data_IF_427804864066
#
_entry.id   IF_427804864066
#
_cell.length_a   1.000
_cell.length_b   1.000
_cell.length_c   1.000
_cell.angle_alpha   90.00
_cell.angle_beta   90.00
_cell.angle_gamma   90.00
#
_symmetry.space_group_name_H-M   'P 1'
#
loop_
_entity.id
_entity.type
_entity.pdbx_description
1 polymer ?
#
# COMPACT_ATOMS: atom_id res chain seq x y z
N UNK A 1 -27.72 -11.60 -1.36
CA UNK A 1 -28.74 -10.51 -1.14
C UNK A 1 -28.02 -9.59 -2.02
N UNK A 2 -28.17 -8.87 -3.14
CA UNK A 2 -28.11 -7.77 -3.84
C UNK A 2 -28.75 -6.32 -3.36
N UNK A 3 -28.53 -5.48 -2.82
CA UNK A 3 -28.91 -4.05 -2.04
C UNK A 3 -27.75 -3.23 -2.95
N UNK A 4 -29.02 -2.80 -3.88
CA UNK A 4 -28.42 -1.37 -5.07
C UNK A 4 -28.37 -0.25 -3.99
N UNK A 5 -27.69 0.23 -3.53
CA UNK A 5 -27.79 1.77 -2.78
C UNK A 5 -26.31 2.62 -3.68
N UNK A 6 -27.79 3.19 -4.77
CA UNK A 6 -27.32 3.89 -5.75
C UNK A 6 -28.14 5.22 -5.29
N UNK A 7 -27.50 5.67 -4.72
CA UNK A 7 -27.90 7.21 -4.28
C UNK A 7 -27.63 8.02 -4.95
N UNK A 8 -28.20 8.41 -5.87
CA UNK A 8 -28.08 9.77 -7.01
C UNK A 8 -28.67 10.97 -6.23
N UNK A 9 -27.78 11.92 -6.55
CA UNK A 9 -28.18 13.29 -5.52
C UNK A 9 -29.42 13.66 -6.83
N UNK A 10 -30.54 14.16 -5.32
CA UNK A 10 -31.98 14.98 -6.63
C UNK A 10 -31.49 15.64 -8.03
N UNK A 11 -32.16 15.15 -8.76
CA UNK A 11 -31.54 16.49 -9.74
C UNK A 11 -32.02 17.83 -9.57
N UNK A 12 -31.29 18.81 -9.50
CA UNK A 12 -31.88 20.05 -9.29
C UNK A 12 -32.93 20.57 -9.62
N UNK A 13 -33.72 21.44 -8.88
CA UNK A 13 -34.83 21.59 -9.13
C UNK A 13 -35.00 22.69 -10.25
N UNK A 14 -35.41 21.95 -11.78
CA UNK A 14 -35.10 22.86 -13.14
C UNK A 14 -36.78 23.32 -13.21
N UNK A 15 -36.80 24.47 -12.80
CA UNK A 15 -37.38 25.91 -13.66
C UNK A 15 -37.13 26.82 -12.52
N UNK A 16 -35.96 27.71 -12.78
CA UNK A 16 -36.45 28.92 -12.17
C UNK A 16 -37.37 29.59 -12.86
N UNK A 17 -38.39 29.88 -11.76
CA UNK A 17 -39.58 31.05 -11.92
C UNK A 17 -39.56 31.51 -12.79
N UNK A 18 -40.43 31.96 -13.88
CA UNK A 18 -40.46 32.75 -14.99
C UNK A 18 -39.77 34.31 -14.32
N UNK A 19 -38.94 35.34 -15.05
CA UNK A 19 -38.55 36.05 -14.84
C UNK A 19 -39.59 37.42 -14.51
N UNK A 20 -40.77 37.27 -14.95
CA UNK A 20 -42.12 37.85 -14.38
C UNK A 20 -43.18 36.99 -14.37
N UNK A 21 -44.28 37.72 -13.80
CA UNK A 21 -45.30 36.74 -13.00
C UNK A 21 -46.40 36.75 -14.21
N UNK A 22 -46.81 35.74 -14.79
CA UNK A 22 -47.74 35.57 -15.46
C UNK A 22 -49.16 36.19 -15.17
N UNK A 23 -49.73 35.91 -14.27
CA UNK A 23 -50.58 36.36 -13.84
C UNK A 23 -50.44 37.78 -13.80
N UNK A 24 -49.97 38.54 -13.45
CA UNK A 24 -50.04 40.19 -13.69
C UNK A 24 -50.18 40.90 -14.99
N UNK A 25 -49.64 40.15 -15.77
CA UNK A 25 -49.11 40.42 -17.45
C UNK A 25 -50.91 39.54 -18.33
N UNK A 26 -50.99 38.20 -17.74
CA UNK A 26 -52.78 38.01 -18.06
C UNK A 26 -53.58 39.38 -17.26
N UNK A 27 -53.58 39.48 -15.90
CA UNK A 27 -54.64 40.70 -15.61
C UNK A 27 -54.43 42.49 -16.25
N UNK A 28 -53.19 42.24 -16.46
CA UNK A 28 -52.89 43.77 -17.40
C UNK A 28 -53.58 43.75 -19.15
N UNK A 29 -53.49 42.77 -19.46
CA UNK A 29 -54.21 41.90 -21.05
C UNK A 29 -55.60 41.82 -20.72
N UNK A 30 -55.98 41.30 -19.72
CA UNK A 30 -57.13 41.68 -19.54
C UNK A 30 -58.21 42.69 -19.68
N UNK A 31 -57.80 43.79 -18.24
CA UNK A 31 -58.18 45.23 -18.83
C UNK A 31 -57.97 45.55 -20.26
N UNK A 32 -56.75 45.87 -20.85
CA UNK A 32 -56.63 46.05 -22.14
C UNK A 32 -57.73 45.59 -23.26
N UNK A 33 -57.99 44.41 -22.91
CA UNK A 33 -59.32 44.08 -23.50
C UNK A 33 -60.50 44.22 -23.42
N UNK A 34 -60.74 44.79 -21.97
CA UNK A 34 -62.02 45.71 -21.81
C UNK A 34 -61.92 46.97 -22.10
N UNK A 35 -60.55 47.50 -22.06
CA UNK A 35 -60.62 49.01 -22.39
C UNK A 35 -60.73 49.16 -24.02
N UNK A 36 -60.28 47.68 -24.53
CA UNK A 36 -60.47 48.05 -26.63
C UNK A 36 -61.63 48.02 -27.08
N UNK A 37 -62.70 46.46 -26.11
CA UNK A 37 -63.94 46.28 -26.42
C UNK A 37 -64.50 47.56 -26.14
N UNK A 38 -64.73 47.99 -24.78
CA UNK A 38 -65.07 49.49 -24.62
C UNK A 38 -64.97 50.66 -26.05
N UNK A 39 -63.89 50.43 -25.99
CA UNK A 39 -63.74 51.96 -27.40
C UNK A 39 -64.46 51.27 -28.50
N UNK A 40 -64.00 49.87 -29.00
CA UNK A 40 -64.42 49.29 -30.14
C UNK A 40 -66.33 49.56 -30.46
N UNK A 41 -66.73 49.46 -29.23
CA UNK A 41 -68.54 49.27 -29.16
C UNK A 41 -69.01 50.84 -29.28
N UNK A 42 -68.34 51.75 -28.45
CA UNK A 42 -68.08 53.11 -28.98
C UNK A 42 -68.09 53.72 -30.51
N UNK A 43 -67.25 53.52 -30.89
CA UNK A 43 -66.96 53.72 -32.43
C UNK A 43 -68.59 52.95 -33.11
N UNK A 44 -68.80 51.60 -33.27
CA UNK A 44 -69.94 51.26 -33.33
C UNK A 44 -71.12 51.78 -33.33
N UNK A 45 -71.31 52.31 -32.08
CA UNK A 45 -72.54 52.89 -31.78
C UNK A 45 -72.42 54.63 -32.31
N UNK A 46 -71.26 54.84 -32.31
CA UNK A 46 -71.13 56.61 -33.45
C UNK A 46 -71.17 55.96 -35.00
N UNK A 47 -70.51 55.23 -35.53
CA UNK A 47 -70.50 54.75 -36.74
C UNK A 47 -72.20 54.30 -37.30
N UNK A 48 -73.13 53.74 -36.13
CA UNK A 48 -74.75 53.29 -36.49
C UNK A 48 -75.15 54.63 -36.50
N UNK A 49 -75.13 55.57 -35.15
CA UNK A 49 -75.70 56.91 -35.28
C UNK A 49 -75.14 57.90 -36.40
N UNK A 50 -74.38 57.87 -36.86
CA UNK A 50 -73.89 59.12 -38.48
C UNK A 50 -74.75 58.20 -39.20
N UNK A 51 -75.05 56.66 -39.42
CA UNK A 51 -76.01 55.91 -40.56
C UNK A 51 -77.34 56.33 -40.63
N UNK A 52 -77.79 56.59 -39.25
CA UNK A 52 -79.05 56.62 -38.88
C UNK A 52 -79.41 58.60 -39.56
N UNK A 53 -78.82 59.35 -38.93
CA UNK A 53 -78.70 60.77 -39.35
C UNK A 53 -78.52 61.07 -40.82
N UNK A 54 -77.53 60.03 -41.60
CA UNK A 54 -77.48 60.51 -43.03
C UNK A 54 -78.57 59.85 -43.65
N UNK A 55 -79.18 58.64 -43.60
CA UNK A 55 -80.89 58.33 -44.07
C UNK A 55 -81.74 59.53 -42.97
N UNK A 56 -81.86 60.00 -42.19
CA UNK A 56 -82.87 60.89 -41.76
C UNK A 56 -82.27 62.08 -42.79
N UNK A 57 -81.33 62.65 -42.95
CA UNK A 57 -80.73 63.70 -43.88
C UNK A 57 -81.47 63.75 -45.45
N UNK A 58 -81.15 62.25 -45.84
CA UNK A 58 -81.46 61.66 -47.57
C UNK A 58 -83.25 61.53 -47.35
N UNK A 59 -83.75 61.36 -46.48
CA UNK A 59 -85.14 61.51 -46.22
C UNK A 59 -86.19 62.81 -46.60
N UNK A 60 -85.43 63.35 -45.61
CA UNK A 60 -85.55 64.93 -46.02
C UNK A 60 -85.15 65.79 -47.19
N UNK A 61 -84.27 65.52 -47.96
CA UNK A 61 -83.72 65.78 -49.11
C UNK A 61 -84.65 65.21 -50.14
N UNK A 62 -85.42 64.01 -49.96
CA UNK A 62 -86.61 63.61 -50.79
C UNK A 62 -87.64 64.02 -50.49
N UNK A 63 -87.63 64.48 -49.26
CA UNK A 63 -89.57 65.13 -48.70
C UNK A 63 -89.43 66.42 -49.34
N UNK A 64 -88.44 66.96 -49.25
CA UNK A 64 -87.83 68.45 -49.97
C UNK A 64 -87.97 68.57 -51.31
N UNK A 65 -87.23 67.64 -52.27
CA UNK A 65 -87.10 67.62 -53.57
C UNK A 65 -89.24 66.86 -54.43
N UNK A 66 -89.82 66.78 -53.40
CA UNK A 66 -91.32 66.08 -53.55
C UNK A 66 -92.26 67.44 -53.69
N UNK A 67 -91.62 68.07 -53.15
CA UNK A 67 -92.70 69.19 -52.44
C UNK A 67 -92.84 70.29 -54.35
N UNK A 68 -94.02 70.26 -54.95
CA UNK A 68 -94.30 71.63 -56.02
C UNK A 68 -93.28 73.06 -56.14
N UNK A 69 -92.78 73.06 -56.90
CA UNK A 69 -92.27 74.44 -57.33
C UNK A 69 -92.90 75.40 -56.71
N UNK A 70 -92.85 76.09 -55.57
CA UNK A 70 -93.88 77.21 -55.00
C UNK A 70 -92.96 78.24 -55.68
N UNK A 71 -94.44 79.02 -56.57
CA UNK A 71 -94.08 80.60 -57.34
C UNK A 71 -94.68 81.41 -56.44
N UNK A 72 -93.54 81.53 -55.56
CA UNK A 72 -93.87 83.36 -54.48
C UNK A 72 -94.37 84.36 -55.67
N UNK A 73 -93.87 84.03 -56.97
CA UNK A 73 -94.08 85.64 -57.70
C UNK A 73 -95.72 86.46 -57.74
N UNK A 74 -96.39 85.55 -57.51
CA UNK A 74 -97.60 85.79 -57.44
C UNK A 74 -97.80 86.15 -56.01
N UNK A 75 -97.12 86.44 -54.59
CA UNK A 75 -96.94 87.17 -53.26
C UNK A 75 -96.35 88.53 -53.56
N UNK A 76 -95.78 88.69 -54.94
CA UNK A 76 -95.03 90.11 -54.98
C UNK A 76 -93.46 90.04 -54.91
N UNK A 77 -92.83 91.27 -55.36
CA UNK A 77 -91.30 91.16 -55.62
C UNK A 77 -90.87 90.84 -54.07
N UNK A 78 -91.40 91.62 -52.72
CA UNK A 78 -90.86 91.20 -51.27
C UNK A 78 -90.69 90.00 -51.20
N UNK A 79 -91.37 89.26 -51.83
CA UNK A 79 -91.65 87.80 -50.95
C UNK A 79 -90.40 86.89 -51.99
N UNK A 80 -90.52 87.07 -53.30
CA UNK A 80 -89.18 87.03 -54.29
C UNK A 80 -87.53 86.82 -53.47
N UNK A 81 -87.67 88.00 -53.40
CA UNK A 81 -86.60 88.98 -52.42
C UNK A 81 -85.93 88.50 -51.06
N UNK A 82 -87.29 87.63 -50.61
CA UNK A 82 -87.49 87.31 -48.99
C UNK A 82 -86.68 85.52 -49.25
N UNK A 83 -87.24 84.83 -50.44
CA UNK A 83 -86.90 83.96 -50.72
C UNK A 83 -85.21 83.66 -51.33
N UNK A 84 -84.72 84.72 -52.16
CA UNK A 84 -83.53 84.91 -52.58
C UNK A 84 -82.63 84.66 -50.96
N UNK A 85 -82.79 85.81 -50.05
CA UNK A 85 -81.94 85.51 -48.62
C UNK A 85 -81.59 84.64 -48.29
N UNK A 86 -82.94 83.88 -48.09
CA UNK A 86 -83.15 82.13 -47.34
C UNK A 86 -82.48 81.28 -47.84
N UNK A 87 -82.52 81.10 -49.37
CA UNK A 87 -81.62 80.26 -50.24
C UNK A 87 -79.96 80.99 -50.00
N UNK A 88 -79.88 81.82 -49.76
CA UNK A 88 -78.20 82.71 -49.84
C UNK A 88 -77.98 82.01 -48.10
N UNK A 89 -78.70 82.23 -47.22
CA UNK A 89 -78.67 82.07 -46.08
C UNK A 89 -78.39 80.14 -45.40
N UNK A 90 -78.96 79.47 -46.41
CA UNK A 90 -79.53 78.31 -46.63
C UNK A 90 -77.95 77.61 -47.05
N UNK A 91 -77.45 78.18 -48.60
CA UNK A 91 -75.85 78.32 -48.64
C UNK A 91 -74.69 78.58 -47.99
N UNK A 92 -75.05 79.54 -47.16
CA UNK A 92 -73.88 80.01 -46.19
C UNK A 92 -73.52 79.13 -44.55
N UNK A 93 -75.04 78.28 -44.63
CA UNK A 93 -75.20 77.52 -43.53
C UNK A 93 -74.77 76.25 -43.59
N UNK A 94 -74.95 75.63 -45.17
CA UNK A 94 -74.36 74.55 -45.63
C UNK A 94 -72.56 74.41 -45.97
N UNK A 95 -72.44 75.40 -46.40
CA UNK A 95 -71.17 75.85 -46.84
C UNK A 95 -70.05 75.82 -45.22
N UNK A 96 -70.68 75.98 -44.15
CA UNK A 96 -70.23 76.49 -42.42
C UNK A 96 -70.38 74.88 -42.25
N UNK A 97 -71.01 74.58 -42.06
CA UNK A 97 -71.31 72.78 -41.53
C UNK A 97 -70.57 71.52 -42.57
N UNK A 98 -70.04 72.28 -43.75
CA UNK A 98 -69.07 70.91 -44.33
C UNK A 98 -68.08 72.11 -43.96
N UNK A 99 -67.32 73.07 -43.77
CA UNK A 99 -66.10 73.45 -43.37
C UNK A 99 -65.62 72.95 -42.10
N UNK A 100 -67.00 73.38 -40.78
CA UNK A 100 -66.61 72.77 -39.28
C UNK A 100 -66.53 70.92 -39.44
N UNK A 101 -67.05 70.37 -39.94
CA UNK A 101 -67.36 69.08 -40.51
C UNK A 101 -65.54 68.46 -40.55
N UNK A 102 -65.54 68.85 -42.02
CA UNK A 102 -63.73 69.14 -42.47
C UNK A 102 -62.88 69.31 -41.37
N UNK A 103 -62.68 70.36 -40.75
CA UNK A 103 -61.93 70.76 -39.63
C UNK A 103 -62.19 69.65 -38.41
N UNK A 104 -63.15 68.70 -38.05
CA UNK A 104 -63.38 67.99 -37.11
C UNK A 104 -62.90 66.97 -37.38
N UNK A 105 -62.90 66.49 -38.91
CA UNK A 105 -62.35 64.79 -38.78
C UNK A 105 -60.73 65.39 -39.15
N UNK A 106 -60.13 66.28 -40.24
CA UNK A 106 -58.83 66.51 -39.65
C UNK A 106 -57.86 67.04 -38.44
N UNK A 107 -58.48 67.26 -37.39
CA UNK A 107 -58.02 66.89 -36.39
C UNK A 107 -58.59 65.98 -35.94
N UNK A 108 -59.71 65.18 -35.79
CA UNK A 108 -59.31 63.66 -35.41
C UNK A 108 -58.59 62.53 -36.07
N UNK A 109 -58.00 63.18 -36.89
CA UNK A 109 -57.24 62.47 -38.19
C UNK A 109 -55.47 62.87 -37.46
N UNK A 110 -55.48 63.78 -37.33
CA UNK A 110 -53.94 64.61 -36.58
C UNK A 110 -54.14 63.81 -35.38
N UNK A 111 -55.23 63.84 -34.21
CA UNK A 111 -54.62 63.48 -32.82
C UNK A 111 -54.28 61.71 -33.06
N UNK A 112 -55.39 61.10 -33.71
CA UNK A 112 -55.20 59.69 -34.17
C UNK A 112 -53.64 59.42 -34.69
N UNK A 113 -52.99 60.21 -35.30
CA UNK A 113 -51.69 60.07 -35.78
C UNK A 113 -50.75 60.24 -34.63
N UNK A 114 -51.06 61.29 -34.06
CA UNK A 114 -50.06 61.80 -32.53
C UNK A 114 -50.29 60.89 -31.50
N UNK A 115 -51.05 60.19 -31.62
CA UNK A 115 -51.91 58.83 -30.18
C UNK A 115 -51.04 57.60 -30.82
N UNK A 116 -51.04 57.63 -32.33
CA UNK A 116 -50.56 56.16 -32.25
C UNK A 116 -48.85 55.80 -32.21
N UNK A 117 -48.08 57.30 -32.93
CA UNK A 117 -46.91 57.72 -32.72
C UNK A 117 -46.21 57.58 -31.37
N UNK A 118 -47.09 58.40 -30.39
CA UNK A 118 -46.97 58.20 -28.93
C UNK A 118 -47.16 56.95 -28.11
N UNK A 119 -47.85 56.10 -28.47
CA UNK A 119 -48.23 54.75 -28.51
C UNK A 119 -47.07 53.80 -28.78
N UNK A 120 -46.51 53.78 -30.00
CA UNK A 120 -45.31 53.20 -30.77
C UNK A 120 -44.09 53.65 -29.78
N UNK A 121 -44.09 54.91 -29.24
CA UNK A 121 -42.58 55.01 -29.02
C UNK A 121 -42.57 54.57 -27.56
N UNK A 122 -43.83 55.08 -26.88
CA UNK A 122 -43.76 54.12 -25.72
C UNK A 122 -43.60 52.44 -25.60
N UNK A 123 -44.23 52.25 -26.65
CA UNK A 123 -43.60 50.72 -26.25
C UNK A 123 -42.55 49.84 -27.16
N UNK A 124 -41.78 50.99 -27.40
CA UNK A 124 -40.64 50.71 -27.59
C UNK A 124 -39.47 51.21 -26.84
N UNK A 125 -39.81 51.98 -26.29
CA UNK A 125 -39.13 52.36 -24.55
C UNK A 125 -38.98 51.37 -23.89
N UNK A 126 -40.27 50.87 -23.34
CA UNK A 126 -40.87 49.88 -22.43
C UNK A 126 -40.00 48.38 -23.31
N UNK A 127 -40.03 47.97 -24.53
CA UNK A 127 -39.34 46.92 -24.92
C UNK A 127 -37.53 47.32 -24.72
N UNK A 128 -37.24 47.99 -25.11
CA UNK A 128 -35.53 48.40 -25.23
C UNK A 128 -35.21 48.80 -23.64
N UNK A 129 -35.85 49.03 -23.00
CA UNK A 129 -35.94 48.93 -21.34
C UNK A 129 -36.05 47.52 -20.78
N UNK A 130 -36.27 46.68 -21.24
CA UNK A 130 -37.07 45.35 -20.64
C UNK A 130 -35.67 44.63 -21.51
N UNK A 131 -35.02 45.07 -22.53
CA UNK A 131 -34.11 44.16 -23.24
C UNK A 131 -32.33 44.53 -22.43
N UNK A 132 -32.57 45.51 -22.28
CA UNK A 132 -31.41 45.92 -21.39
C UNK A 132 -31.42 45.83 -19.75
N UNK A 133 -32.55 45.62 -19.17
CA UNK A 133 -32.56 45.37 -18.09
C UNK A 133 -31.98 43.65 -17.95
N UNK A 134 -32.66 42.35 -18.90
CA UNK A 134 -32.39 41.38 -19.40
C UNK A 134 -31.09 41.11 -19.75
N UNK A 135 -30.06 41.90 -20.59
CA UNK A 135 -28.66 42.06 -20.80
C UNK A 135 -27.96 41.92 -19.19
N UNK A 136 -28.39 43.18 -18.73
CA UNK A 136 -27.58 43.84 -17.39
C UNK A 136 -27.88 42.51 -16.54
N UNK A 137 -29.40 41.55 -16.22
CA UNK A 137 -29.23 40.55 -15.50
C UNK A 137 -28.47 39.39 -15.64
N UNK A 138 -28.71 39.30 -16.77
CA UNK A 138 -27.43 38.27 -18.13
C UNK A 138 -25.79 38.52 -17.64
N UNK A 139 -25.31 39.25 -17.82
CA UNK A 139 -23.97 39.60 -17.71
C UNK A 139 -23.40 39.87 -15.70
N UNK A 140 -24.66 40.03 -14.72
CA UNK A 140 -24.16 40.01 -13.84
C UNK A 140 -24.86 38.23 -13.32
N UNK A 141 -25.06 37.52 -13.74
CA UNK A 141 -25.22 35.92 -13.59
C UNK A 141 -24.08 35.29 -14.10
N UNK A 142 -23.77 36.02 -15.48
CA UNK A 142 -22.41 35.42 -16.22
C UNK A 142 -20.69 35.66 -14.92
N UNK A 143 -21.19 37.06 -14.36
CA UNK A 143 -19.94 37.61 -13.52
C UNK A 143 -19.88 36.61 -12.54
N UNK A 144 -21.18 36.57 -11.83
CA UNK A 144 -20.79 36.06 -10.27
C UNK A 144 -20.69 34.29 -10.56
N UNK A 145 -21.16 33.84 -11.79
CA UNK A 145 -20.61 32.57 -12.15
C UNK A 145 -19.46 32.16 -12.68
N UNK A 146 -18.78 32.80 -13.00
CA UNK A 146 -17.11 33.21 -13.75
C UNK A 146 -16.45 33.69 -11.80
N UNK A 147 -16.92 34.31 -11.34
CA UNK A 147 -16.34 34.19 -9.86
C UNK A 147 -16.36 32.93 -8.82
N UNK A 148 -17.61 32.38 -8.52
CA UNK A 148 -17.54 30.90 -7.83
C UNK A 148 -16.62 30.24 -8.71
N UNK A 149 -16.84 30.40 -10.38
CA UNK A 149 -15.41 29.14 -11.13
C UNK A 149 -14.64 29.64 -10.60
N UNK A 150 -13.69 30.56 -10.47
CA UNK A 150 -12.42 31.45 -10.19
C UNK A 150 -12.03 30.55 -8.79
N UNK A 151 -12.37 31.30 -7.58
CA UNK A 151 -12.93 30.22 -6.38
C UNK A 151 -12.85 29.19 -6.14
N UNK A 152 -13.19 28.25 -6.85
CA UNK A 152 -13.56 26.63 -6.44
C UNK A 152 -12.50 26.23 -7.27
N UNK A 153 -11.60 27.17 -8.59
CA UNK A 153 -10.27 26.57 -9.43
C UNK A 153 -9.02 26.80 -8.38
N UNK A 154 -9.46 28.15 -7.62
CA UNK A 154 -8.30 28.37 -6.43
C UNK A 154 -7.98 27.59 -5.44
N UNK A 155 -9.35 27.23 -4.80
CA UNK A 155 -8.92 26.26 -3.49
C UNK A 155 -8.77 25.00 -3.83
N UNK A 156 -9.36 24.47 -5.04
CA UNK A 156 -8.66 22.93 -5.64
C UNK A 156 -7.38 22.82 -5.70
N UNK A 157 -6.84 23.65 -6.45
CA UNK A 157 -5.27 24.38 -6.59
C UNK A 157 -4.75 24.32 -5.32
N UNK A 158 -5.32 25.17 -4.34
CA UNK A 158 -4.65 25.02 -2.75
C UNK A 158 -4.76 23.67 -2.28
N UNK A 159 -5.69 23.04 -2.10
CA UNK A 159 -5.61 22.01 -1.61
C UNK A 159 -4.95 20.77 -2.24
N UNK A 160 -4.80 20.54 -3.50
CA UNK A 160 -3.77 20.11 -4.51
C UNK A 160 -2.21 20.53 -3.92
N UNK A 161 -2.12 21.29 -3.63
CA UNK A 161 -1.02 21.90 -3.38
C UNK A 161 -0.42 21.58 -1.78
N UNK A 162 -1.72 21.53 -0.57
CA UNK A 162 -1.55 21.42 0.87
C UNK A 162 -1.27 19.82 0.81
N UNK A 163 -1.97 18.84 0.18
CA UNK A 163 -2.05 17.81 0.16
C UNK A 163 -0.48 16.90 -0.45
N UNK A 164 0.04 17.84 -1.97
CA UNK A 164 1.50 17.58 -2.31
C UNK A 164 2.18 18.06 -1.12
N UNK A 165 2.45 18.86 -0.66
CA UNK A 165 3.39 19.11 0.10
C UNK A 165 3.64 18.07 1.13
N UNK A 166 2.25 18.10 2.52
CA UNK A 166 2.02 16.41 3.07
C UNK A 166 2.73 15.31 2.61
N UNK A 167 2.23 14.99 1.50
CA UNK A 167 2.72 14.05 0.97
C UNK A 167 4.34 13.81 0.30
N UNK A 168 4.83 14.72 0.25
CA UNK A 168 6.97 15.23 0.43
C UNK A 168 7.40 14.90 1.83
N UNK A 169 6.11 15.58 2.58
CA UNK A 169 6.77 15.82 4.31
C UNK A 169 6.87 14.53 4.66
N UNK A 170 5.79 13.09 4.63
CA UNK A 170 5.54 11.99 5.06
C UNK A 170 6.57 11.37 4.13
N UNK A 171 6.72 11.22 2.93
CA UNK A 171 7.75 10.50 2.44
C UNK A 171 9.35 10.61 2.60
N UNK A 172 9.67 11.91 3.06
CA UNK A 172 10.90 12.65 3.46
C UNK A 172 11.10 11.85 5.14
N UNK A 173 9.91 12.18 6.18
CA UNK A 173 9.98 11.43 7.20
C UNK A 173 10.31 9.87 7.21
N UNK A 174 9.68 9.05 6.16
CA UNK A 174 9.36 7.63 6.12
C UNK A 174 10.97 7.48 5.72
N UNK A 175 11.70 8.19 4.83
CA UNK A 175 12.89 7.74 3.98
C UNK A 175 13.72 7.93 5.42
N UNK A 176 13.85 8.97 5.97
CA UNK A 176 14.68 9.37 7.16
C UNK A 176 14.77 8.24 8.59
N UNK A 177 13.51 7.89 8.36
CA UNK A 177 13.26 6.89 9.65
C UNK A 177 13.78 5.64 8.99
N UNK A 178 13.47 5.18 8.08
CA UNK A 178 14.12 3.81 7.41
C UNK A 178 15.58 4.01 7.77
N UNK A 179 16.05 4.73 6.94
CA UNK A 179 18.00 4.77 7.26
C UNK A 179 18.35 4.78 8.63
N UNK A 180 17.58 5.59 9.59
CA UNK A 180 17.94 5.21 11.10
C UNK A 180 17.39 4.07 11.83
N UNK A 181 16.48 3.30 11.15
CA UNK A 181 16.49 2.01 11.44
C UNK A 181 17.34 1.14 10.84
N UNK A 182 17.93 1.08 9.47
CA UNK A 182 18.88 0.28 9.17
C UNK A 182 20.23 0.88 9.62
N UNK A 183 20.52 1.99 10.36
CA UNK A 183 22.13 2.55 10.63
C UNK A 183 21.60 1.72 12.17
N UNK A 184 20.46 1.73 13.05
CA UNK A 184 20.70 1.13 14.31
C UNK A 184 20.74 -0.31 13.91
N UNK A 185 20.22 -0.99 13.31
CA UNK A 185 20.09 -2.87 12.79
C UNK A 185 22.02 -2.76 12.42
N UNK A 186 22.47 -1.61 11.70
CA UNK A 186 24.01 -1.78 11.26
C UNK A 186 25.00 -2.10 12.51
N UNK A 187 24.40 -0.95 13.43
CA UNK A 187 25.89 -1.09 14.55
C UNK A 187 25.08 -2.17 15.49
N UNK A 188 24.48 -2.52 15.84
CA UNK A 188 23.77 -3.57 16.48
C UNK A 188 24.68 -4.74 15.86
N UNK A 189 24.70 -5.29 14.13
CA UNK A 189 25.48 -6.41 13.41
C UNK A 189 26.61 -6.37 14.16
N UNK A 190 26.70 -4.32 13.63
CA UNK A 190 28.68 -5.16 13.88
C UNK A 190 29.38 -4.60 15.50
N UNK A 191 28.35 -4.66 16.54
CA UNK A 191 28.13 -4.99 17.50
C UNK A 191 28.38 -6.03 17.98
N UNK A 192 27.39 -7.08 17.47
CA UNK A 192 27.39 -8.48 17.94
C UNK A 192 28.09 -9.10 17.13
N UNK A 193 29.20 -8.52 15.72
CA UNK A 193 30.11 -9.23 15.37
C UNK A 193 31.56 -9.42 16.08
N UNK A 194 31.72 -7.93 16.81
CA UNK A 194 32.66 -7.76 17.48
C UNK A 194 32.70 -8.72 18.83
N UNK A 195 31.80 -8.75 19.12
CA UNK A 195 31.59 -9.14 20.60
C UNK A 195 31.90 -11.03 20.60
N UNK A 196 30.96 -11.07 19.03
CA UNK A 196 31.34 -13.01 18.47
C UNK A 196 32.59 -13.03 18.47
N UNK A 197 33.55 -12.31 17.52
CA UNK A 197 34.93 -12.47 17.57
C UNK A 197 35.68 -12.56 18.62
N UNK A 198 35.39 -11.30 19.49
CA UNK A 198 36.17 -10.96 20.74
C UNK A 198 36.19 -12.52 21.64
N UNK A 199 34.32 -13.05 21.66
CA UNK A 199 34.49 -14.84 22.26
C UNK A 199 35.10 -15.76 21.66
N UNK A 200 35.12 -15.59 20.27
CA UNK A 200 36.11 -16.70 19.41
C UNK A 200 37.77 -16.63 20.10
N UNK A 201 38.25 -15.18 20.08
CA UNK A 201 39.43 -15.10 20.73
C UNK A 201 39.86 -15.52 22.17
N UNK A 202 38.55 -15.28 23.27
CA UNK A 202 39.31 -15.92 24.25
C UNK A 202 38.59 -17.20 24.37
N UNK A 203 37.74 -17.75 23.45
CA UNK A 203 37.96 -19.35 23.59
C UNK A 203 39.23 -20.05 23.05
N UNK A 204 39.63 -19.30 21.88
CA UNK A 204 40.96 -20.15 21.31
C UNK A 204 42.33 -20.10 22.47
N UNK A 205 42.22 -18.95 22.65
CA UNK A 205 43.42 -18.41 23.84
C UNK A 205 43.23 -19.77 25.26
N UNK A 206 42.47 -19.83 25.75
CA UNK A 206 41.77 -20.97 26.88
C UNK A 206 42.11 -22.21 26.41
N UNK A 207 41.41 -21.92 24.73
CA UNK A 207 42.05 -23.69 24.52
C UNK A 207 42.94 -24.23 24.59
N UNK A 208 44.32 -22.95 23.61
CA UNK A 208 45.35 -23.14 23.83
C UNK A 208 46.15 -23.37 24.99
N UNK A 209 45.91 -22.45 25.98
CA UNK A 209 46.11 -22.75 27.76
C UNK A 209 45.75 -24.16 28.39
N UNK A 210 44.90 -24.52 28.14
CA UNK A 210 44.38 -26.25 27.99
C UNK A 210 45.18 -27.10 27.81
N UNK A 211 45.75 -27.19 26.21
CA UNK A 211 46.08 -28.13 25.62
C UNK A 211 48.01 -27.81 26.06
N UNK A 212 48.71 -26.02 26.59
CA UNK A 212 50.17 -25.98 26.97
C UNK A 212 49.98 -26.88 28.20
N UNK A 213 49.18 -26.78 29.29
CA UNK A 213 48.72 -27.56 30.48
C UNK A 213 48.36 -29.14 30.40
N UNK A 214 47.95 -29.65 29.08
CA UNK A 214 47.55 -30.95 28.59
C UNK A 214 49.29 -31.44 28.59
N UNK A 215 49.95 -30.96 27.81
CA UNK A 215 51.51 -31.39 27.36
C UNK A 215 52.46 -31.22 28.27
N UNK A 216 52.13 -30.11 29.50
CA UNK A 216 52.86 -30.35 30.06
C UNK A 216 52.84 -31.36 31.61
N UNK A 217 51.09 -31.74 31.92
CA UNK A 217 51.49 -33.24 32.37
C UNK A 217 51.51 -34.27 31.36
N UNK A 218 51.26 -34.61 30.10
CA UNK A 218 52.04 -35.62 29.30
C UNK A 218 53.34 -35.70 29.47
N UNK A 219 53.63 -34.89 29.20
CA UNK A 219 55.33 -34.85 29.75
C UNK A 219 55.93 -34.64 31.03
N UNK A 220 55.35 -34.51 32.17
CA UNK A 220 55.60 -34.83 33.26
C UNK A 220 55.73 -36.60 33.67
N UNK A 221 54.41 -37.10 32.86
CA UNK A 221 53.66 -38.83 32.94
C UNK A 221 54.74 -39.09 32.12
N UNK A 222 55.38 -38.94 31.08
CA UNK A 222 55.95 -39.61 30.55
C UNK A 222 57.71 -39.26 31.14
N UNK A 223 58.26 -38.86 31.97
CA UNK A 223 59.39 -38.48 32.69
C UNK A 223 58.83 -39.56 33.83
N UNK A 224 58.04 -39.54 34.63
CA UNK A 224 57.78 -40.14 35.81
C UNK A 224 57.48 -41.72 35.44
N UNK A 225 56.90 -41.89 33.88
CA UNK A 225 57.09 -43.87 33.66
C UNK A 225 58.59 -43.89 33.22
N UNK A 226 59.29 -43.24 32.83
CA UNK A 226 60.60 -43.48 32.26
C UNK A 226 61.25 -43.72 33.24
N UNK A 227 61.18 -43.29 34.65
CA UNK A 227 62.27 -43.08 35.56
C UNK A 227 61.49 -44.78 36.91
N UNK A 228 59.70 -44.82 36.66
CA UNK A 228 59.72 -46.08 36.75
C UNK A 228 60.14 -47.50 36.07
N UNK A 229 59.91 -47.51 34.50
CA UNK A 229 60.44 -48.63 33.46
C UNK A 229 62.07 -48.67 34.06
N UNK A 230 63.15 -47.53 34.39
CA UNK A 230 64.79 -47.60 34.73
C UNK A 230 64.38 -48.24 36.10
N UNK A 231 63.60 -48.18 37.04
CA UNK A 231 63.50 -48.71 38.54
C UNK A 231 62.98 -49.84 38.23
N UNK A 232 62.24 -50.37 37.45
CA UNK A 232 61.29 -51.99 37.05
C UNK A 232 63.38 -52.73 36.69
N UNK A 233 63.94 -51.84 35.86
CA UNK A 233 65.07 -52.96 35.24
C UNK A 233 66.05 -52.98 35.98
N UNK A 234 66.45 -52.26 36.92
CA UNK A 234 67.34 -52.18 37.70
C UNK A 234 66.83 -52.94 38.89
N UNK A 235 65.61 -53.30 38.96
CA UNK A 235 64.91 -54.57 40.17
C UNK A 235 64.89 -55.83 39.36
N UNK A 236 64.88 -56.14 38.02
CA UNK A 236 64.74 -56.65 37.53
C UNK A 236 66.62 -57.62 37.65
N UNK A 237 67.52 -56.43 36.81
CA UNK A 237 68.78 -56.59 36.59
C UNK A 237 69.26 -57.38 38.46
N UNK A 238 69.10 -56.35 39.53
CA UNK A 238 69.61 -56.92 40.95
C UNK A 238 68.93 -58.47 41.01
N UNK A 239 67.61 -58.73 40.42
CA UNK A 239 66.92 -60.18 40.77
C UNK A 239 67.73 -61.23 39.73
N UNK A 240 67.83 -60.61 38.82
CA UNK A 240 68.80 -61.54 37.82
C UNK A 240 70.16 -62.17 38.31
N UNK A 241 70.83 -60.92 39.12
CA UNK A 241 72.21 -60.88 39.66
C UNK A 241 71.84 -61.95 40.61
N UNK A 242 71.27 -61.94 41.48
CA UNK A 242 70.81 -62.64 42.72
C UNK A 242 70.72 -63.96 42.70
N UNK A 243 69.77 -64.17 40.99
CA UNK A 243 69.18 -65.61 40.94
C UNK A 243 70.70 -66.40 40.24
N UNK A 244 71.34 -65.53 39.85
CA UNK A 244 72.65 -66.22 38.84
C UNK A 244 73.47 -66.25 40.27
N UNK A 245 73.72 -65.20 40.69
CA UNK A 245 74.73 -65.51 42.47
C UNK A 245 74.87 -66.71 43.03
N UNK A 246 72.44 -67.43 43.38
CA UNK A 246 72.21 -68.46 44.23
C UNK A 246 72.33 -69.30 43.24
N UNK A 247 72.33 -69.71 42.13
CA UNK A 247 72.52 -70.36 41.00
C UNK A 247 74.19 -70.90 41.61
N UNK A 248 75.10 -69.92 41.49
CA UNK A 248 76.59 -70.24 41.52
C UNK A 248 76.98 -71.27 42.93
N UNK A 249 76.39 -70.34 43.75
CA UNK A 249 76.43 -70.81 45.25
C UNK A 249 76.01 -72.26 45.49
N UNK A 250 74.76 -72.32 44.50
CA UNK A 250 74.23 -74.14 44.63
C UNK A 250 75.08 -74.63 44.11
N UNK A 251 75.64 -73.94 42.84
CA UNK A 251 76.42 -75.07 41.63
C UNK A 251 78.04 -75.33 43.11
N UNK A 252 78.76 -74.76 43.19
CA UNK A 252 79.27 -74.50 44.26
C UNK A 252 79.17 -75.33 45.32
N UNK A 253 78.41 -75.32 45.77
CA UNK A 253 77.62 -76.47 46.98
C UNK A 253 77.46 -77.79 46.48
N UNK A 254 76.77 -77.99 45.13
CA UNK A 254 76.45 -79.03 45.22
C UNK A 254 77.76 -79.93 44.39
N UNK A 255 79.19 -78.76 43.54
CA UNK A 255 80.65 -79.31 43.79
C UNK A 255 81.09 -80.01 44.70
N UNK A 256 80.95 -79.06 46.07
CA UNK A 256 81.22 -79.92 46.70
C UNK A 256 80.99 -80.92 47.76
N UNK A 257 79.51 -81.00 47.56
CA UNK A 257 79.01 -82.58 47.95
C UNK A 257 79.04 -83.99 46.94
N UNK A 258 79.44 -83.34 46.01
CA UNK A 258 80.03 -84.42 44.60
C UNK A 258 81.46 -84.94 45.11
N UNK A 259 82.45 -84.15 44.83
CA UNK A 259 83.56 -84.41 46.06
C UNK A 259 83.84 -84.91 46.91
N UNK A 260 82.72 -84.82 48.01
CA UNK A 260 82.85 -85.42 49.03
C UNK A 260 82.05 -86.67 48.89
N UNK A 261 80.70 -87.04 47.93
CA UNK A 261 80.06 -88.22 47.35
C UNK A 261 81.68 -89.24 46.61
N UNK A 262 82.73 -88.14 45.55
CA UNK A 262 83.91 -88.89 44.86
C UNK A 262 84.73 -89.27 46.26
N UNK A 263 85.11 -88.59 47.15
CA UNK A 263 85.74 -89.42 48.47
C UNK A 263 85.47 -90.25 49.39
N UNK A 264 84.05 -90.22 49.15
CA UNK A 264 83.57 -90.90 49.67
C UNK A 264 83.53 -92.71 49.59
N UNK A 265 83.08 -92.47 47.88
CA UNK A 265 83.66 -93.71 46.56
C UNK A 265 84.49 -94.52 46.80
N UNK A 266 85.90 -92.98 46.87
CA UNK A 266 87.01 -93.95 46.58
C UNK A 266 87.45 -93.86 47.84
N UNK A 267 87.40 -93.45 49.35
CA UNK A 267 87.28 -94.20 50.35
C UNK A 267 86.70 -95.84 50.56
N UNK A 268 85.53 -96.10 50.06
CA UNK A 268 84.60 -97.51 49.91
C UNK A 268 85.68 -98.46 48.98
N UNK A 269 85.63 -97.53 47.75
CA UNK A 269 86.29 -98.71 46.91
C UNK A 269 87.76 -98.91 48.10
N UNK A 270 88.94 -97.84 48.26
CA UNK A 270 89.81 -98.44 49.02
C UNK A 270 89.93 -99.18 50.02
N UNK A 271 88.83 -98.96 50.68
CA UNK A 271 88.29 -100.44 51.58
C UNK A 271 88.11 -101.57 51.03
N UNK A 272 87.79 -102.02 49.92
CA UNK A 272 87.09 -102.64 49.23
C UNK A 272 88.36 -103.82 48.57
N UNK A 273 89.33 -102.59 48.03
CA UNK A 273 90.26 -103.35 47.62
C UNK A 273 91.55 -103.75 48.70
N UNK A 274 91.63 -103.06 49.73
CA UNK A 274 92.16 -103.57 51.13
C UNK A 274 91.32 -104.77 51.55
N UNK A 275 89.85 -104.78 51.88
CA UNK A 275 89.79 -106.28 51.89
C UNK A 275 89.95 -107.15 51.10
N UNK A 276 89.78 -106.94 49.78
CA UNK A 276 90.51 -108.02 48.64
C UNK A 276 91.88 -108.40 48.85
N UNK A 277 92.64 -107.49 49.19
CA UNK A 277 93.94 -107.90 49.17
C UNK A 277 94.31 -108.68 50.73
N UNK A 278 93.48 -108.50 51.94
CA UNK A 278 93.52 -109.34 53.15
C UNK A 278 92.78 -110.37 52.57
N UNK A 279 91.98 -110.82 51.45
CA UNK A 279 91.86 -111.83 50.79
C UNK A 279 92.61 -112.98 50.15
N UNK A 280 93.07 -111.89 49.22
CA UNK A 280 94.82 -112.51 48.51
C UNK A 280 95.45 -113.02 49.65
N UNK A 281 95.95 -112.01 50.71
CA UNK A 281 96.52 -112.95 51.77
C UNK A 281 96.43 -113.76 52.34
N UNK A 282 95.33 -114.21 52.57
CA UNK A 282 94.77 -115.36 53.31
C UNK A 282 94.77 -116.50 52.93
N UNK A 283 94.02 -116.02 51.38
CA UNK A 283 93.93 -117.25 50.09
C UNK A 283 95.53 -117.60 49.40
N UNK A 284 97.14 -116.88 49.78
CA UNK A 284 97.75 -117.52 49.38
C UNK A 284 98.98 -117.92 50.63
N UNK A 285 98.28 -118.01 51.96
CA UNK A 285 98.94 -118.37 53.01
C UNK A 285 98.19 -119.50 53.44
N UNK A 286 96.63 -119.66 52.97
CA UNK A 286 96.58 -121.25 52.86
C UNK A 286 96.54 -121.96 51.84
N UNK A 287 97.25 -121.41 50.39
CA UNK A 287 97.72 -122.23 49.77
C UNK A 287 99.10 -122.87 49.49
N UNK A 288 99.91 -122.37 50.61
CA UNK A 288 100.97 -122.35 50.64
C UNK A 288 101.14 -123.63 51.60
N UNK A 289 100.38 -123.73 52.71
CA UNK A 289 100.08 -125.10 53.33
C UNK A 289 99.63 -126.29 52.93
N UNK A 290 98.80 -125.91 52.18
CA UNK A 290 97.96 -127.67 51.45
C UNK A 290 97.90 -127.20 50.24
N UNK A 291 98.04 -128.45 49.58
CA UNK A 291 98.30 -127.97 48.42
C UNK A 291 96.97 -129.22 47.69
N UNK A 292 96.16 -128.17 46.44
CA UNK A 292 95.26 -129.38 45.68
C UNK A 292 94.93 -127.83 44.67
N UNK A 293 94.26 -128.25 42.85
CA UNK A 293 94.41 -127.42 42.05
C UNK A 293 92.95 -127.00 41.66
N UNK A 294 92.74 -126.24 40.48
CA UNK A 294 91.70 -126.35 39.74
C UNK A 294 91.04 -125.07 39.32
N UNK A 295 90.72 -125.18 38.12
CA UNK A 295 90.29 -124.02 37.02
C UNK A 295 88.38 -123.86 37.03
N UNK A 296 87.63 -123.04 36.35
CA UNK A 296 86.90 -122.80 35.65
C UNK A 296 86.67 -121.23 34.96
N UNK A 297 85.89 -121.15 34.54
CA UNK A 297 85.31 -120.28 33.67
C UNK A 297 83.81 -119.85 33.34
N UNK A 298 83.42 -118.71 33.47
CA UNK A 298 82.11 -118.07 32.78
C UNK A 298 81.53 -117.09 33.28
N UNK A 299 80.50 -115.93 32.71
CA UNK A 299 80.40 -115.47 31.97
C UNK A 299 79.50 -114.20 31.26
N UNK A 300 79.17 -113.41 30.75
CA UNK A 300 78.02 -112.64 29.95
C UNK A 300 78.02 -112.04 30.96
N UNK A 301 77.32 -110.41 31.09
CA UNK A 301 76.22 -110.00 29.77
C UNK A 301 75.69 -108.36 30.50
N UNK A 302 74.94 -107.66 29.25
CA UNK A 302 75.10 -106.59 27.75
C UNK A 302 74.21 -105.82 27.95
N UNK A 303 74.35 -104.68 27.58
CA UNK A 303 73.42 -103.49 26.92
C UNK A 303 73.98 -102.35 28.11
N UNK A 304 74.42 -101.05 27.32
CA UNK A 304 74.51 -100.43 25.81
C UNK A 304 72.87 -99.62 25.68
N UNK A 305 72.92 -98.19 25.36
CA UNK A 305 71.44 -97.23 24.35
C UNK A 305 70.90 -96.67 25.31
N UNK A 306 71.38 -95.13 25.23
CA UNK A 306 70.71 -94.24 24.36
C UNK A 306 69.65 -93.36 25.07
N UNK A 307 69.41 -92.10 24.60
CA UNK A 307 67.87 -91.17 24.11
C UNK A 307 67.62 -90.34 25.28
N UNK A 308 67.07 -89.13 24.82
CA UNK A 308 67.31 -88.06 24.13
C UNK A 308 66.28 -86.97 24.35
N UNK A 309 66.49 -85.87 24.16
CA UNK A 309 65.11 -84.99 24.21
C UNK A 309 64.56 -84.41 25.18
N UNK A 310 64.32 -83.18 25.21
CA UNK A 310 63.49 -82.08 26.00
C UNK A 310 63.84 -80.83 26.01
#
# INVERSE_FOLDING_TARGET
MSSNEHDFPPAPPSVRPRAYRPAEVDAFLDRLGEEYALARARVQALEAEAGRLGAEAEALREAVAALPPADYAVLGGGAVDLLGLVEEEAEELAATARAEADALDERARAEAVRLAAAAHEAATAVRTGADAHADSRRAAAVAEAEEIRAAARADAERVRGDAGAALREVKEATAAHRAAVEQEHGERAAAFARAAEAARTEAAEAAAARLDTAESVLAAARRARAEAEETARHRQEDSEARATALRAEAAARASTVLREAERYAAARAEHSERVRAHLRHIKGALAALTGRGGAVADEAADGAAADAHG
#
